data_IF_965227404184
#
_entry.id   IF_965227404184
#
_cell.length_a   1.000
_cell.length_b   1.000
_cell.length_c   1.000
_cell.angle_alpha   90.00
_cell.angle_beta   90.00
_cell.angle_gamma   90.00
#
_symmetry.space_group_name_H-M   'P 1'
#
loop_
_entity.id
_entity.type
_entity.pdbx_description
1 polymer ?
#
# COMPACT_ATOMS: atom_id res chain seq x y z
N UNK A 1 -12.37 18.57 -4.57
CA UNK A 1 -13.71 18.03 -5.36
C UNK A 1 -14.35 19.47 -3.98
N UNK A 2 -14.57 20.56 -4.31
CA UNK A 2 -15.42 21.11 -3.13
C UNK A 2 -17.54 20.37 -3.33
N UNK A 3 -17.87 20.18 -2.71
CA UNK A 3 -19.07 19.11 -2.30
C UNK A 3 -20.15 20.01 -2.93
N UNK A 4 -20.15 21.62 -3.68
CA UNK A 4 -20.64 22.29 -4.52
C UNK A 4 -21.12 22.08 -6.26
N UNK A 5 -20.20 20.61 -6.73
CA UNK A 5 -20.79 20.21 -7.94
C UNK A 5 -21.56 18.72 -7.73
N UNK A 6 -22.03 18.33 -6.68
CA UNK A 6 -22.80 17.43 -6.46
C UNK A 6 -24.43 18.06 -6.82
N UNK A 7 -25.01 17.58 -7.70
CA UNK A 7 -26.38 17.51 -7.43
C UNK A 7 -26.95 17.39 -5.96
N UNK A 8 -28.13 17.66 -5.81
CA UNK A 8 -28.89 17.24 -4.91
C UNK A 8 -29.00 15.70 -4.31
N UNK A 9 -29.46 15.10 -5.86
CA UNK A 9 -29.64 13.14 -5.71
C UNK A 9 -28.64 12.77 -5.81
N UNK A 10 -27.48 13.25 -6.16
CA UNK A 10 -26.26 12.36 -5.47
C UNK A 10 -25.90 12.95 -4.20
N UNK A 11 -26.09 13.73 -3.28
CA UNK A 11 -25.56 14.10 -2.30
C UNK A 11 -26.54 12.74 -1.20
N UNK A 12 -28.04 12.65 -1.81
CA UNK A 12 -28.91 12.21 -1.00
C UNK A 12 -28.40 10.34 -1.79
N UNK A 13 -28.34 10.33 -2.56
CA UNK A 13 -27.68 8.56 -2.94
C UNK A 13 -26.69 8.50 -2.48
N UNK A 14 -25.57 9.51 -2.34
CA UNK A 14 -24.47 9.05 -0.72
C UNK A 14 -24.48 8.81 0.08
N UNK A 15 -25.60 9.92 0.62
CA UNK A 15 -25.78 9.70 2.16
C UNK A 15 -26.84 8.04 2.22
N UNK A 16 -27.06 7.99 1.99
CA UNK A 16 -28.16 6.28 1.93
C UNK A 16 -27.57 5.10 1.14
N UNK A 17 -25.82 5.40 1.47
CA UNK A 17 -25.10 4.43 1.45
C UNK A 17 -24.77 3.23 2.29
N UNK A 18 -24.58 1.94 2.86
CA UNK A 18 -24.33 1.78 4.07
C UNK A 18 -23.02 1.69 3.90
N UNK A 19 -22.53 2.09 5.32
CA UNK A 19 -20.83 1.86 5.70
C UNK A 19 -20.30 0.56 5.52
N UNK A 20 -20.83 -0.33 5.75
CA UNK A 20 -20.63 -1.96 5.66
C UNK A 20 -21.68 -2.39 4.91
N UNK A 21 -21.55 -3.94 4.58
CA UNK A 21 -22.74 -4.63 3.71
C UNK A 21 -21.80 -6.25 4.34
N UNK A 22 -22.83 -6.91 5.21
CA UNK A 22 -22.66 -8.09 5.18
C UNK A 22 -23.25 -9.30 4.50
N UNK A 23 -22.88 -10.46 3.79
CA UNK A 23 -22.76 -11.41 2.94
C UNK A 23 -22.70 -12.34 4.01
N UNK A 24 -24.05 -13.00 4.48
CA UNK A 24 -23.94 -14.25 4.97
C UNK A 24 -24.06 -15.62 5.03
N UNK A 25 -24.01 -15.59 3.57
CA UNK A 25 -24.67 -16.56 2.24
C UNK A 25 -22.93 -16.59 2.04
N UNK A 26 -21.93 -16.08 2.20
CA UNK A 26 -20.35 -16.10 1.89
C UNK A 26 -19.63 -15.80 3.47
N UNK A 27 -20.27 -16.10 4.24
CA UNK A 27 -19.28 -15.96 5.72
C UNK A 27 -18.62 -14.67 5.58
N UNK A 28 -18.90 -13.65 5.23
CA UNK A 28 -18.04 -12.68 4.58
C UNK A 28 -18.63 -10.77 5.01
N UNK A 29 -17.95 -9.81 5.23
CA UNK A 29 -18.56 -8.56 5.62
C UNK A 29 -17.51 -7.58 4.75
N UNK A 30 -17.99 -6.62 4.13
CA UNK A 30 -17.42 -5.80 3.31
C UNK A 30 -17.26 -4.42 4.02
N UNK A 31 -16.17 -3.84 4.24
CA UNK A 31 -16.09 -2.34 4.69
C UNK A 31 -15.21 -1.52 3.57
N UNK A 32 -14.86 -0.10 3.91
CA UNK A 32 -14.41 0.77 2.70
C UNK A 32 -12.88 0.48 3.62
N UNK A 33 -12.67 0.68 4.94
CA UNK A 33 -11.02 0.43 5.13
C UNK A 33 -10.99 -0.54 6.17
N UNK A 34 -11.63 -0.59 7.58
CA UNK A 34 -11.45 -2.34 8.02
C UNK A 34 -12.12 -2.40 9.41
N UNK A 35 -12.54 -3.01 10.61
CA UNK A 35 -13.31 -3.82 11.33
C UNK A 35 -11.99 -3.73 12.95
N UNK A 36 -12.82 -3.68 13.95
CA UNK A 36 -12.39 -3.80 15.09
C UNK A 36 -12.78 -5.21 15.62
N UNK A 37 -11.54 -5.72 15.78
CA UNK A 37 -11.75 -7.10 16.50
C UNK A 37 -12.19 -7.58 17.33
N UNK A 38 -13.37 -8.30 18.06
CA UNK A 38 -13.92 -8.27 18.87
C UNK A 38 -14.98 -7.52 19.13
N UNK A 39 -15.60 -6.90 18.37
CA UNK A 39 -16.22 -5.40 18.64
C UNK A 39 -17.32 -6.37 17.96
N UNK A 40 -19.11 -6.21 18.48
CA UNK A 40 -20.29 -6.08 17.11
C UNK A 40 -19.97 -5.23 16.23
N UNK A 41 -20.43 -6.03 14.83
CA UNK A 41 -20.88 -5.18 13.65
C UNK A 41 -21.73 -4.22 14.08
N UNK A 42 -22.97 -4.07 14.77
CA UNK A 42 -23.83 -3.20 15.23
C UNK A 42 -22.85 -1.86 15.68
N UNK A 43 -21.76 -1.79 16.40
CA UNK A 43 -20.83 -1.34 17.73
C UNK A 43 -19.89 -0.70 17.06
N UNK A 44 -19.85 -1.03 15.55
CA UNK A 44 -18.30 -0.85 14.64
C UNK A 44 -18.56 0.97 14.47
N UNK A 45 -17.21 1.30 14.96
CA UNK A 45 -17.37 3.12 14.77
C UNK A 45 -16.99 3.23 13.55
N UNK A 46 -17.52 5.07 13.43
CA UNK A 46 -17.78 5.25 11.50
C UNK A 46 -16.30 5.39 11.15
N UNK A 47 -15.34 6.00 12.05
CA UNK A 47 -14.00 6.54 11.99
C UNK A 47 -13.32 4.85 11.48
N UNK A 48 -13.60 3.87 12.36
CA UNK A 48 -12.66 2.53 11.89
C UNK A 48 -12.76 2.05 10.13
N UNK A 49 -14.82 2.27 9.95
CA UNK A 49 -14.65 1.65 9.04
C UNK A 49 -14.49 2.46 7.93
N UNK A 50 -13.92 3.81 7.76
CA UNK A 50 -13.46 4.63 6.64
C UNK A 50 -12.26 5.07 6.54
N UNK A 51 -11.41 4.60 8.16
CA UNK A 51 -9.98 4.97 7.91
C UNK A 51 -8.96 4.40 8.57
N UNK A 52 -9.44 3.41 8.64
CA UNK A 52 -8.68 2.13 10.03
C UNK A 52 -7.19 1.63 8.55
N UNK A 53 -6.34 1.48 9.03
CA UNK A 53 -4.89 1.16 8.09
C UNK A 53 -4.22 0.00 9.05
N UNK A 54 -4.08 0.01 9.94
CA UNK A 54 -2.94 -0.46 11.19
C UNK A 54 -3.62 -0.13 12.50
N UNK A 55 -3.20 -1.39 13.02
CA UNK A 55 -3.15 -1.18 14.81
C UNK A 55 -2.17 -0.47 15.37
N UNK A 56 -2.52 0.39 16.37
CA UNK A 56 -1.06 1.22 17.71
C UNK A 56 -0.45 0.36 17.84
N UNK A 57 0.71 0.64 18.78
CA UNK A 57 1.22 -0.23 20.41
C UNK A 57 0.46 -0.97 20.84
N UNK A 58 -1.03 -0.30 21.54
CA UNK A 58 -2.11 -0.75 22.50
C UNK A 58 -2.53 -1.83 21.32
N UNK A 59 -2.84 -2.22 20.05
CA UNK A 59 -4.01 -2.53 19.60
C UNK A 59 -5.07 -1.89 19.12
N UNK A 60 -5.26 -0.28 19.39
CA UNK A 60 -6.06 0.50 19.02
C UNK A 60 -5.95 0.42 17.52
N UNK A 61 -7.86 0.74 16.67
CA UNK A 61 -7.42 1.04 15.07
C UNK A 61 -6.57 2.57 15.22
N UNK A 62 -5.37 2.43 14.25
CA UNK A 62 -5.13 3.60 13.14
C UNK A 62 -5.32 4.00 12.30
N UNK A 63 -5.20 5.56 11.82
CA UNK A 63 -5.83 5.65 10.46
C UNK A 63 -3.81 6.19 9.78
N UNK A 64 -3.23 5.93 10.24
CA UNK A 64 -1.67 6.06 9.78
C UNK A 64 -1.07 4.66 8.94
N UNK A 65 -0.32 4.43 8.47
CA UNK A 65 -0.11 3.24 7.84
C UNK A 65 0.92 2.99 8.92
N UNK A 66 0.81 2.52 9.66
CA UNK A 66 2.06 1.50 11.10
C UNK A 66 2.88 0.20 9.90
N UNK A 67 3.64 -0.28 10.88
CA UNK A 67 4.29 -1.59 10.35
C UNK A 67 3.57 -3.21 10.32
N UNK A 68 2.28 -2.95 10.79
CA UNK A 68 1.44 -3.72 10.64
C UNK A 68 -0.26 -3.74 10.45
N UNK A 69 -0.46 -4.10 9.32
CA UNK A 69 -1.66 -3.81 8.67
C UNK A 69 -2.94 -4.67 9.85
N UNK A 70 -3.78 -3.80 10.41
CA UNK A 70 -5.05 -3.99 11.36
C UNK A 70 -5.26 -5.66 10.53
N UNK A 71 -5.21 -5.77 9.27
CA UNK A 71 -5.91 -7.19 8.79
C UNK A 71 -5.40 -8.47 9.02
N UNK A 72 -3.87 -8.02 8.90
CA UNK A 72 -2.85 -9.07 9.51
C UNK A 72 -3.54 -9.44 11.15
N UNK A 73 -3.85 -8.63 11.86
CA UNK A 73 -4.33 -9.40 13.25
C UNK A 73 -5.60 -9.78 13.16
N UNK A 74 -6.57 -9.72 11.81
CA UNK A 74 -8.01 -10.39 11.74
C UNK A 74 -7.87 -11.50 11.93
N UNK A 75 -8.69 -12.25 13.19
CA UNK A 75 -8.37 -13.87 13.46
C UNK A 75 -10.07 -14.70 12.78
N UNK A 76 -10.80 -14.04 12.07
CA UNK A 76 -12.17 -14.44 11.55
C UNK A 76 -13.06 -14.84 12.80
N UNK A 77 -13.92 -15.63 12.61
CA UNK A 77 -14.48 -16.59 11.13
C UNK A 77 -14.81 -15.54 10.22
N UNK A 78 -15.34 -14.65 10.39
CA UNK A 78 -15.80 -13.95 9.30
C UNK A 78 -14.80 -13.51 8.42
N UNK A 79 -14.58 -13.48 7.13
CA UNK A 79 -13.99 -13.10 5.95
C UNK A 79 -14.23 -11.56 5.71
N UNK A 80 -13.15 -10.04 5.96
CA UNK A 80 -13.11 -9.10 5.53
C UNK A 80 -12.84 -9.14 4.45
N UNK A 81 -13.76 -8.10 3.59
CA UNK A 81 -13.36 -7.66 2.50
C UNK A 81 -12.98 -5.80 2.01
N UNK A 82 -12.25 -5.59 2.14
CA UNK A 82 -11.76 -4.56 2.26
C UNK A 82 -11.02 -3.07 0.95
N UNK A 83 -11.09 -2.07 1.39
CA UNK A 83 -10.14 -1.48 0.55
C UNK A 83 -9.23 0.00 1.45
N UNK A 84 -9.26 0.85 0.58
CA UNK A 84 -9.00 2.22 1.43
C UNK A 84 -7.25 2.46 1.93
N UNK A 85 -6.25 1.04 1.67
CA UNK A 85 -5.34 1.01 2.21
C UNK A 85 -4.65 0.76 0.63
N UNK A 86 -4.66 1.72 -0.89
CA UNK A 86 -3.57 1.27 -1.82
C UNK A 86 -2.26 1.76 -1.17
N UNK A 87 -1.88 1.59 -0.65
CA UNK A 87 -0.27 1.86 0.01
C UNK A 87 0.63 0.21 0.08
N UNK A 88 -0.45 -0.39 0.34
CA UNK A 88 -0.02 -1.46 0.65
C UNK A 88 -0.75 -2.80 -0.41
N UNK A 89 -1.14 -2.32 -1.37
CA UNK A 89 -1.68 -2.73 -2.60
C UNK A 89 -2.92 -4.09 -2.19
N UNK A 90 -2.50 -5.03 -2.96
CA UNK A 90 -3.45 -5.85 -2.39
C UNK A 90 -2.96 -6.88 -1.51
N UNK A 91 -3.71 -7.10 -0.64
CA UNK A 91 -3.48 -7.64 0.89
C UNK A 91 -4.33 -9.04 1.25
N UNK A 92 -3.44 -9.89 1.30
CA UNK A 92 -4.32 -11.29 1.10
C UNK A 92 -3.59 -11.92 2.31
N UNK A 93 -4.92 -12.03 3.40
CA UNK A 93 -4.95 -12.80 4.90
C UNK A 93 -5.85 -13.85 5.01
N UNK A 94 -5.70 -14.81 5.81
CA UNK A 94 -6.47 -15.53 6.24
C UNK A 94 -7.88 -15.49 6.16
N UNK A 95 -8.65 -14.67 6.72
CA UNK A 95 -9.87 -14.27 7.06
C UNK A 95 -9.93 -12.36 6.55
N UNK A 96 -8.74 -11.83 5.51
CA UNK A 96 -9.12 -10.54 5.21
C UNK A 96 -8.47 -10.28 3.81
N UNK A 97 -9.42 -9.85 2.78
CA UNK A 97 -8.78 -9.61 1.91
C UNK A 97 -9.15 -7.88 1.46
N UNK A 98 -7.81 -7.57 0.72
CA UNK A 98 -7.28 -5.58 0.50
C UNK A 98 -7.60 -5.96 -0.82
N UNK A 99 -8.68 -5.09 -1.36
CA UNK A 99 -8.49 -5.18 -3.24
C UNK A 99 -8.36 -3.67 -3.70
N UNK A 100 -7.99 -2.83 -2.43
CA UNK A 100 -7.32 -1.44 -3.03
C UNK A 100 -6.20 -1.38 -3.56
N UNK A 101 -5.85 -1.58 -5.03
CA UNK A 101 -4.53 -1.54 -5.95
C UNK A 101 -4.22 -0.62 -6.30
N UNK A 102 -4.93 0.64 -5.92
CA UNK A 102 -4.40 2.10 -6.37
C UNK A 102 -4.46 2.36 -7.74
N UNK A 103 -5.60 1.85 -8.25
CA UNK A 103 -6.40 2.10 -9.74
C UNK A 103 -5.36 3.54 -10.24
N UNK A 104 -6.10 4.20 -9.39
CA UNK A 104 -6.59 5.79 -9.90
C UNK A 104 -4.80 6.24 -9.75
N UNK A 105 -3.85 5.52 -9.26
CA UNK A 105 -2.28 5.76 -8.76
C UNK A 105 -1.14 5.34 -10.25
N UNK A 106 -2.24 4.77 -11.06
CA UNK A 106 -1.46 3.54 -12.06
C UNK A 106 -1.60 2.37 -11.52
N UNK A 107 -1.90 2.04 -11.12
CA UNK A 107 -2.21 0.32 -10.52
C UNK A 107 -2.86 -0.25 -11.56
N UNK A 108 -4.12 -1.18 -10.27
CA UNK A 108 -4.92 -2.08 -10.55
C UNK A 108 -6.45 -1.80 -10.47
N UNK A 109 -7.49 -1.79 -11.25
CA UNK A 109 -8.92 -2.02 -10.53
C UNK A 109 -9.00 -3.41 -10.27
N UNK A 110 -9.13 -3.75 -8.97
CA UNK A 110 -9.44 -4.90 -8.45
C UNK A 110 -10.93 -5.30 -7.90
N UNK A 111 -11.21 -6.49 -8.54
CA UNK A 111 -12.58 -7.09 -7.96
C UNK A 111 -12.04 -8.72 -7.15
N UNK A 112 -12.53 -9.40 -6.20
CA UNK A 112 -12.97 -10.48 -5.49
C UNK A 112 -14.35 -10.99 -6.07
N UNK A 113 -14.85 -12.14 -6.71
CA UNK A 113 -15.56 -12.54 -7.40
C UNK A 113 -15.72 -13.57 -6.31
N UNK A 114 -16.67 -13.99 -5.94
CA UNK A 114 -17.43 -14.96 -4.80
C UNK A 114 -18.81 -15.63 -5.68
N UNK A 115 -18.41 -16.87 -6.13
CA UNK A 115 -19.74 -17.65 -6.47
C UNK A 115 -20.60 -17.87 -5.77
N UNK A 116 -21.73 -18.02 -5.95
CA UNK A 116 -22.98 -17.92 -5.47
C UNK A 116 -22.84 -19.69 -4.40
N UNK A 117 -23.08 -19.45 -3.38
CA UNK A 117 -23.41 -20.81 -2.27
C UNK A 117 -21.68 -20.79 -1.65
N UNK A 118 -20.87 -20.39 -2.18
CA UNK A 118 -19.21 -20.50 -1.23
C UNK A 118 -19.55 -19.61 -0.70
N UNK A 119 -19.06 -20.50 0.57
CA UNK A 119 -18.47 -19.94 1.79
C UNK A 119 -18.01 -19.95 2.72
N UNK A 120 -16.47 -20.59 1.26
CA UNK A 120 -15.04 -20.67 1.63
C UNK A 120 -14.42 -19.94 0.59
N UNK A 121 -12.68 -19.30 0.84
CA UNK A 121 -12.62 -18.74 0.05
C UNK A 121 -11.59 -19.20 -1.12
N UNK A 122 -11.81 -20.72 -0.73
CA UNK A 122 -11.16 -21.64 -2.26
C UNK A 122 -11.64 -21.40 -3.83
N UNK A 123 -12.74 -21.14 -3.78
CA UNK A 123 -13.37 -20.93 -4.98
C UNK A 123 -13.66 -19.72 -5.48
N UNK A 124 -13.34 -18.54 -4.32
CA UNK A 124 -13.32 -17.11 -4.90
C UNK A 124 -12.14 -16.74 -5.99
N UNK A 125 -12.55 -15.85 -6.69
CA UNK A 125 -11.21 -15.36 -7.49
C UNK A 125 -11.04 -14.14 -7.54
N UNK A 126 -9.54 -13.46 -7.57
CA UNK A 126 -9.29 -12.16 -8.27
C UNK A 126 -9.61 -12.02 -9.39
N UNK A 127 -10.03 -11.06 -10.18
CA UNK A 127 -10.06 -10.53 -11.15
C UNK A 127 -9.58 -9.02 -11.15
N UNK A 128 -8.54 -8.58 -11.95
CA UNK A 128 -7.96 -7.70 -12.16
C UNK A 128 -7.51 -6.79 -13.53
N UNK A 129 -7.90 -5.20 -13.32
CA UNK A 129 -7.72 -4.72 -15.31
C UNK A 129 -6.63 -3.80 -15.04
N UNK A 130 -5.36 -3.44 -15.66
CA UNK A 130 -4.78 -2.44 -15.65
C UNK A 130 -5.38 -1.13 -15.44
N UNK A 131 -4.67 -0.01 -15.15
CA UNK A 131 -4.86 1.04 -15.24
C UNK A 131 -3.99 1.72 -16.44
N UNK A 132 -4.99 2.21 -17.82
CA UNK A 132 -4.34 2.60 -18.98
C UNK A 132 -3.47 4.20 -18.54
N UNK A 133 -3.78 4.81 -17.34
CA UNK A 133 -3.14 5.96 -17.25
C UNK A 133 -3.44 6.02 -15.92
N UNK A 134 -1.87 7.03 -15.35
CA UNK A 134 -1.87 7.78 -13.82
C UNK A 134 -2.67 9.10 -13.96
N UNK A 135 -3.68 9.13 -12.99
CA UNK A 135 -4.56 10.06 -12.66
C UNK A 135 -3.99 10.92 -11.22
N UNK A 136 -3.21 10.09 -10.28
CA UNK A 136 -2.80 11.06 -9.46
C UNK A 136 -1.50 10.06 -9.01
N UNK A 137 -0.51 10.97 -8.70
CA UNK A 137 1.13 10.54 -8.02
C UNK A 137 0.42 10.56 -7.03
N UNK A 138 1.29 8.88 -6.52
CA UNK A 138 0.93 8.43 -4.71
C UNK A 138 2.58 9.22 -4.15
N UNK A 139 2.03 10.66 -3.26
CA UNK A 139 2.77 11.37 -2.90
C UNK A 139 4.36 11.30 -2.89
N UNK A 140 4.55 12.65 -3.35
CA UNK A 140 6.07 13.41 -2.76
C UNK A 140 5.64 14.58 -1.58
N UNK A 141 5.97 13.70 -0.41
CA UNK A 141 6.05 14.75 0.58
C UNK A 141 6.79 15.78 0.58
N UNK A 142 6.55 17.11 0.29
CA UNK A 142 7.79 18.10 1.03
C UNK A 142 7.76 19.51 -0.12
N UNK A 143 7.06 20.40 0.39
CA UNK A 143 6.94 21.93 -0.04
C UNK A 143 5.89 22.28 0.06
N UNK A 144 5.56 23.00 -0.06
CA UNK A 144 4.17 24.13 0.07
C UNK A 144 4.28 24.92 -1.52
N UNK A 145 3.35 24.10 -1.95
CA UNK A 145 2.18 24.06 -3.45
C UNK A 145 1.25 23.94 -3.73
N UNK A 146 0.75 25.00 -4.20
CA UNK A 146 -1.01 25.02 -4.28
C UNK A 146 -1.30 23.63 -4.77
N UNK A 147 -2.98 23.79 -4.35
CA UNK A 147 -3.43 22.31 -4.97
C UNK A 147 -4.19 22.91 -6.39
N UNK A 148 -3.15 22.27 -7.31
CA UNK A 148 -3.37 22.61 -8.96
C UNK A 148 -4.97 21.91 -8.64
N UNK A 149 -6.24 22.22 -8.78
CA UNK A 149 -6.99 22.00 -9.18
C UNK A 149 -6.73 21.21 -11.01
N UNK A 150 -7.32 20.23 -11.16
CA UNK A 150 -7.12 19.59 -12.25
C UNK A 150 -8.25 19.22 -13.42
N UNK A 151 -8.90 20.33 -14.29
CA UNK A 151 -9.78 19.75 -14.87
C UNK A 151 -9.38 19.19 -15.98
N UNK A 152 -10.00 17.91 -16.01
CA UNK A 152 -9.41 16.47 -16.93
C UNK A 152 -7.89 16.45 -17.62
N UNK A 153 -6.96 16.67 -16.79
CA UNK A 153 -5.34 15.89 -17.30
C UNK A 153 -5.48 15.72 -18.82
N UNK A 154 -5.52 16.80 -19.44
CA UNK A 154 -4.36 16.75 -20.77
C UNK A 154 -3.52 18.36 -21.17
N UNK A 155 -2.20 18.14 -20.49
CA UNK A 155 -1.63 18.77 -21.69
C UNK A 155 -0.15 17.55 -22.08
N UNK A 156 -0.26 17.03 -23.23
CA UNK A 156 0.69 16.80 -24.03
C UNK A 156 2.27 17.70 -23.33
N UNK A 157 2.74 17.15 -22.59
CA UNK A 157 4.44 17.71 -22.54
C UNK A 157 5.19 16.60 -22.00
N UNK A 158 5.94 16.26 -22.67
CA UNK A 158 7.29 14.99 -23.04
C UNK A 158 7.91 15.87 -21.83
N UNK A 159 8.54 15.03 -20.85
CA UNK A 159 9.82 15.89 -20.12
C UNK A 159 10.70 16.11 -20.90
N UNK A 160 11.07 16.96 -20.77
CA UNK A 160 12.76 17.10 -21.20
C UNK A 160 13.75 16.76 -20.48
N UNK A 161 14.69 16.09 -21.63
CA UNK A 161 15.30 15.12 -21.34
C UNK A 161 16.37 15.24 -20.44
N UNK A 162 16.51 14.34 -19.80
CA UNK A 162 17.67 14.39 -18.12
C UNK A 162 19.05 14.73 -19.48
N UNK A 163 19.85 14.93 -18.82
CA UNK A 163 20.84 15.42 -19.91
C UNK A 163 22.19 14.46 -19.67
N UNK A 164 22.55 13.82 -21.15
CA UNK A 164 23.18 12.98 -20.91
C UNK A 164 24.33 13.23 -19.81
N UNK A 165 25.26 14.32 -19.82
CA UNK A 165 26.58 14.68 -18.91
C UNK A 165 26.10 14.19 -17.78
N UNK A 166 24.63 14.68 -17.25
CA UNK A 166 24.53 14.39 -15.45
C UNK A 166 24.16 12.56 -15.19
N UNK A 167 23.86 12.00 -16.61
CA UNK A 167 23.64 10.41 -16.01
C UNK A 167 25.14 10.20 -16.31
N UNK A 168 26.37 10.02 -17.47
CA UNK A 168 27.46 9.70 -17.00
C UNK A 168 28.32 10.28 -16.24
N UNK A 169 27.94 11.55 -15.34
CA UNK A 169 28.91 11.86 -14.39
C UNK A 169 28.47 10.99 -12.87
N UNK A 170 27.12 10.86 -12.55
CA UNK A 170 26.40 10.35 -11.41
C UNK A 170 26.54 8.23 -12.05
N UNK A 171 27.19 7.61 -13.16
CA UNK A 171 27.92 6.24 -13.58
C UNK A 171 29.23 6.57 -13.21
N UNK A 172 29.97 7.44 -13.49
CA UNK A 172 31.25 7.79 -12.73
C UNK A 172 31.53 7.66 -11.49
N UNK A 173 30.79 8.49 -10.87
CA UNK A 173 30.72 8.34 -9.63
C UNK A 173 30.57 7.05 -8.69
N UNK A 174 29.35 6.48 -9.68
CA UNK A 174 29.27 5.24 -9.00
C UNK A 174 30.24 4.21 -9.22
N UNK A 175 31.00 4.42 -9.97
CA UNK A 175 31.98 3.53 -9.95
C UNK A 175 32.84 3.67 -9.32
N UNK A 176 33.83 5.03 -9.13
CA UNK A 176 34.57 5.65 -7.74
C UNK A 176 34.18 5.44 -6.73
N UNK A 177 33.37 5.34 -5.95
CA UNK A 177 33.31 4.76 -5.05
C UNK A 177 33.17 3.09 -4.82
N UNK A 178 32.19 2.52 -5.65
CA UNK A 178 32.98 1.12 -5.38
C UNK A 178 34.24 0.80 -5.73
N UNK A 179 35.15 1.28 -6.90
CA UNK A 179 36.77 1.08 -6.45
C UNK A 179 37.16 0.63 -5.00
N UNK A 180 36.71 2.44 -4.45
CA UNK A 180 37.12 2.67 -2.99
C UNK A 180 36.74 1.68 -2.27
N UNK A 181 35.68 0.98 -2.21
CA UNK A 181 35.15 0.24 -0.86
C UNK A 181 36.03 -0.86 -1.98
N UNK A 182 36.20 -1.42 -2.43
CA UNK A 182 36.85 -2.94 -2.77
C UNK A 182 38.44 -2.50 -2.53
N UNK A 183 38.86 -1.10 -2.37
CA UNK A 183 39.94 -1.45 -1.70
C UNK A 183 40.11 -0.88 -0.43
N UNK A 184 39.51 -0.75 0.20
CA UNK A 184 39.09 -1.07 1.79
C UNK A 184 39.40 -1.79 2.28
N UNK A 185 37.95 -3.18 1.56
CA UNK A 185 37.84 -4.37 2.09
C UNK A 185 39.24 -4.86 1.62
N UNK A 186 39.83 -4.92 0.49
CA UNK A 186 41.43 -5.85 0.59
C UNK A 186 42.48 -4.97 1.39
N UNK A 187 42.34 -3.97 2.09
CA UNK A 187 43.18 -3.44 2.54
C UNK A 187 42.84 -4.08 4.06
N UNK A 188 41.91 -3.67 4.33
CA UNK A 188 41.17 -5.03 5.95
C UNK A 188 41.60 -6.49 6.17
N UNK A 189 41.53 -6.79 4.85
CA UNK A 189 41.98 -8.23 4.43
C UNK A 189 43.02 -8.29 4.78
N UNK A 190 44.27 -7.48 4.36
CA UNK A 190 45.89 -8.21 4.40
C UNK A 190 46.31 -7.48 5.88
N UNK A 191 45.26 -6.51 6.33
CA UNK A 191 45.69 -6.16 8.04
C UNK A 191 45.77 -7.90 8.59
N UNK A 192 44.28 -8.01 8.46
CA UNK A 192 43.72 -9.43 8.93
C UNK A 192 44.43 -10.40 9.39
N UNK A 193 45.46 -10.57 7.79
CA UNK A 193 46.52 -11.42 7.70
C UNK A 193 47.88 -11.04 8.70
N UNK A 194 47.83 -9.99 8.83
CA UNK A 194 49.19 -9.50 9.65
C UNK A 194 48.95 -9.93 11.16
N UNK A 195 47.64 -9.72 11.08
CA UNK A 195 47.51 -9.86 12.86
C UNK A 195 46.97 -11.30 13.50
N UNK A 196 46.95 -12.11 12.72
CA UNK A 196 46.84 -13.41 12.22
C UNK A 196 48.19 -14.46 12.62
N UNK A 197 48.96 -13.86 12.23
CA UNK A 197 50.08 -14.84 11.98
C UNK A 197 51.38 -14.74 13.43
N UNK A 198 50.90 -15.55 14.23
CA UNK A 198 51.35 -16.07 15.73
C UNK A 198 51.19 -16.35 16.00
N UNK A 199 51.45 -18.54 16.10
CA UNK A 199 50.48 -19.47 16.77
C UNK A 199 51.02 -20.82 15.55
N UNK A 200 52.14 -21.36 15.55
CA UNK A 200 53.06 -22.46 15.36
C UNK A 200 54.35 -21.75 15.53
N UNK A 201 55.35 -23.43 16.03
CA UNK A 201 55.77 -24.44 16.58
C UNK A 201 56.69 -23.76 17.45
N UNK A 202 57.05 -24.99 18.98
CA UNK A 202 57.57 -25.85 18.88
C UNK A 202 57.93 -26.26 20.15
N UNK A 203 57.55 -27.44 20.35
CA UNK A 203 58.46 -28.89 21.42
C UNK A 203 57.92 -28.53 22.43
#
# INVERSE_FOLDING_TARGET
>A
MTGEQLTRGEVEWLRGRPDRLALPEHNAIVAHAGLRAGVPLAQQQHADLTAMRSLDAAGLPSPTAGAVSWAASWRGPTHVIFGHDSRRRLQLHPFATGIDTGCVYGGQLTALVLPEGSRSRGDWRLVAVNATTTWCYAGSSGGTAAISRSPNCRRSQRPAGSNKEERHQKREEGKREKHRRRDEAKKARRERRRQGGDGTVDK
#
